data_IF_687617213610
#
_entry.id   IF_687617213610
#
_cell.length_a   1.000
_cell.length_b   1.000
_cell.length_c   1.000
_cell.angle_alpha   90.00
_cell.angle_beta   90.00
_cell.angle_gamma   90.00
#
_symmetry.space_group_name_H-M   'P 1'
#
loop_
_entity.id
_entity.type
_entity.pdbx_description
1 polymer ?
#
# COMPACT_ATOMS: atom_id res chain seq x y z
N UNK A 1 -21.75 -11.19 15.55
CA UNK A 1 -20.31 -11.26 15.35
C UNK A 1 -20.05 -10.35 13.72
N UNK A 2 -19.89 -9.58 13.83
CA UNK A 2 -20.39 -8.61 12.01
C UNK A 2 -19.71 -9.59 11.07
N UNK A 3 -19.93 -9.79 10.20
CA UNK A 3 -19.31 -10.25 8.78
C UNK A 3 -17.85 -9.56 8.35
N UNK A 4 -17.34 -9.60 7.31
CA UNK A 4 -16.28 -9.21 6.95
C UNK A 4 -16.87 -8.06 6.08
N UNK A 5 -18.06 -8.54 5.49
CA UNK A 5 -18.51 -7.43 5.06
C UNK A 5 -19.42 -6.10 6.09
N UNK A 6 -19.35 -6.84 6.77
CA UNK A 6 -20.16 -5.63 7.54
C UNK A 6 -19.07 -4.50 8.51
N UNK A 7 -17.92 -4.23 7.84
CA UNK A 7 -16.22 -3.90 8.34
C UNK A 7 -15.98 -3.11 7.49
N UNK A 8 -15.59 -1.99 8.64
CA UNK A 8 -14.41 -0.67 7.05
C UNK A 8 -13.18 -1.24 7.19
N UNK A 9 -13.10 -1.61 6.06
CA UNK A 9 -11.86 -2.44 5.74
C UNK A 9 -11.14 -1.34 4.74
N UNK A 10 -10.14 -0.49 5.04
CA UNK A 10 -9.81 0.22 4.12
C UNK A 10 -8.20 -0.46 4.41
N UNK A 11 -6.95 -1.05 3.72
CA UNK A 11 -6.25 -1.24 3.17
C UNK A 11 -5.29 -0.82 2.07
N UNK A 12 -3.88 -0.76 2.14
CA UNK A 12 -3.44 -0.44 0.87
C UNK A 12 -3.32 -1.46 -0.11
N UNK A 13 -3.17 -0.97 -1.52
CA UNK A 13 -3.10 -2.05 -2.36
C UNK A 13 -2.33 -3.33 -2.03
N UNK A 14 -2.85 -4.49 -2.44
CA UNK A 14 -2.11 -5.95 -3.07
C UNK A 14 -2.74 -6.29 -4.16
N UNK A 15 -2.20 -6.03 -4.80
CA UNK A 15 -3.40 -6.98 -6.29
C UNK A 15 -1.41 -6.72 -7.36
N UNK A 16 -2.38 -8.26 -8.28
CA UNK A 16 -1.28 -7.86 -9.01
C UNK A 16 -2.23 -9.06 -10.12
N UNK A 17 -2.11 -8.51 -11.49
CA UNK A 17 -2.50 -9.91 -12.77
C UNK A 17 -1.48 -10.12 -13.37
N UNK A 18 -1.92 -11.44 -14.17
CA UNK A 18 -0.93 -11.78 -15.06
C UNK A 18 -0.62 -10.33 -16.56
N UNK A 19 0.52 -10.75 -16.98
CA UNK A 19 1.15 -10.03 -18.05
C UNK A 19 0.38 -10.42 -19.11
N UNK A 20 0.04 -9.38 -19.76
CA UNK A 20 -0.42 -9.83 -21.27
C UNK A 20 0.74 -10.28 -22.16
N UNK A 21 0.79 -10.86 -23.28
CA UNK A 21 1.45 -11.41 -24.43
C UNK A 21 2.80 -10.41 -24.91
N UNK A 22 2.01 -8.92 -25.15
CA UNK A 22 2.55 -8.16 -25.17
C UNK A 22 3.66 -7.37 -24.31
N UNK A 23 3.04 -7.80 -22.96
CA UNK A 23 4.12 -7.10 -22.11
C UNK A 23 5.00 -8.17 -21.68
N UNK A 24 4.57 -9.38 -21.61
CA UNK A 24 5.85 -10.09 -21.85
C UNK A 24 6.74 -10.20 -23.29
N UNK A 25 6.82 -9.80 -24.00
CA UNK A 25 7.46 -9.06 -25.19
C UNK A 25 8.78 -7.97 -24.39
N UNK A 26 8.32 -7.51 -23.40
CA UNK A 26 8.98 -6.42 -22.44
C UNK A 26 10.61 -6.94 -21.85
N UNK A 27 11.54 -6.31 -21.98
CA UNK A 27 12.45 -7.35 -21.04
C UNK A 27 12.42 -6.48 -19.54
N UNK A 28 11.85 -5.29 -18.86
CA UNK A 28 12.16 -4.54 -18.10
C UNK A 28 10.85 -4.30 -17.02
N UNK A 29 10.76 -4.70 -15.82
CA UNK A 29 9.67 -4.13 -14.70
C UNK A 29 10.04 -2.94 -13.92
N UNK A 30 9.37 -1.88 -13.82
CA UNK A 30 9.83 -0.87 -13.33
C UNK A 30 8.36 -0.32 -12.60
N UNK A 31 8.99 -0.21 -11.16
CA UNK A 31 8.33 -0.07 -9.95
C UNK A 31 8.57 1.49 -10.05
N UNK A 32 7.38 2.49 -9.75
CA UNK A 32 7.16 3.79 -9.23
C UNK A 32 7.16 3.36 -8.20
N UNK A 33 7.46 3.94 -7.03
CA UNK A 33 7.64 4.50 -6.03
C UNK A 33 6.84 5.86 -5.59
N UNK A 34 5.96 5.94 -5.08
CA UNK A 34 5.64 7.55 -4.24
C UNK A 34 6.17 7.61 -2.47
N UNK A 35 7.33 8.41 -2.52
CA UNK A 35 7.57 9.16 -1.39
C UNK A 35 6.59 9.31 -0.25
N UNK A 36 6.80 8.77 1.10
CA UNK A 36 5.27 8.96 1.75
C UNK A 36 4.63 9.31 1.80
N UNK A 37 3.56 8.36 0.86
CA UNK A 37 2.35 8.33 -0.35
C UNK A 37 1.30 8.25 1.28
N UNK A 38 1.41 7.78 2.53
CA UNK A 38 0.22 7.71 3.62
C UNK A 38 0.77 9.08 4.45
N UNK A 39 2.20 9.63 4.52
CA UNK A 39 1.57 11.12 5.07
C UNK A 39 1.32 11.90 4.17
N UNK A 40 1.36 11.96 3.19
CA UNK A 40 0.79 12.89 1.85
C UNK A 40 -0.69 12.82 2.08
N UNK A 41 -1.39 11.33 2.02
CA UNK A 41 -2.62 10.88 2.42
C UNK A 41 -3.57 11.98 3.43
N UNK A 42 -2.44 12.49 4.82
CA UNK A 42 -2.92 12.65 5.84
C UNK A 42 -3.16 14.41 5.68
N UNK A 43 -2.45 14.74 4.82
CA UNK A 43 -1.90 16.34 4.52
C UNK A 43 -3.67 17.25 4.33
N UNK A 44 -4.55 17.78 5.03
CA UNK A 44 -5.34 18.36 4.34
C UNK A 44 -6.52 17.63 4.91
N UNK A 45 -6.59 16.35 5.52
CA UNK A 45 -7.71 15.47 5.51
C UNK A 45 -8.33 15.86 6.87
N UNK A 46 -9.73 16.13 6.00
CA UNK A 46 -10.54 16.32 7.71
C UNK A 46 -11.35 15.30 8.01
N UNK A 47 -10.94 15.02 9.68
CA UNK A 47 -11.43 13.78 10.44
C UNK A 47 -12.02 14.05 11.57
N UNK A 48 -12.98 13.05 11.89
CA UNK A 48 -14.01 13.21 13.19
C UNK A 48 -13.21 13.74 14.03
N UNK A 49 -13.13 14.53 15.03
CA UNK A 49 -13.11 14.78 16.54
C UNK A 49 -13.39 14.09 17.61
N UNK A 50 -14.72 14.24 17.38
CA UNK A 50 -15.76 13.98 18.44
C UNK A 50 -16.33 12.51 18.00
N UNK A 51 -17.46 12.91 18.51
CA UNK A 51 -18.23 10.76 18.85
C UNK A 51 -18.87 10.87 17.17
N UNK A 52 -18.93 9.59 16.61
CA UNK A 52 -19.53 8.98 15.51
C UNK A 52 -21.08 9.93 15.92
N UNK A 53 -21.91 10.00 14.81
CA UNK A 53 -22.99 10.06 14.65
C UNK A 53 -24.07 8.81 13.76
N UNK A 54 -24.72 7.90 14.12
CA UNK A 54 -25.12 7.48 13.13
C UNK A 54 -26.34 8.04 12.14
N UNK A 55 -26.61 7.84 11.16
CA UNK A 55 -27.75 8.52 10.25
C UNK A 55 -28.01 7.43 9.23
N UNK A 56 -29.29 7.18 9.27
CA UNK A 56 -30.14 6.08 7.89
C UNK A 56 -30.43 7.22 6.64
N UNK A 57 -30.42 6.31 5.35
CA UNK A 57 -30.58 6.72 4.06
C UNK A 57 -29.80 8.22 3.83
N UNK A 58 -28.48 8.44 4.32
CA UNK A 58 -28.32 10.30 4.22
C UNK A 58 -27.95 10.32 2.70
N UNK A 59 -27.96 11.50 2.60
CA UNK A 59 -27.26 12.41 1.19
C UNK A 59 -26.12 12.44 1.51
N UNK A 60 -25.62 11.93 0.42
CA UNK A 60 -23.57 12.02 0.85
C UNK A 60 -22.81 13.07 0.62
N UNK A 61 -21.90 13.64 1.44
CA UNK A 61 -21.58 14.84 1.50
C UNK A 61 -19.81 14.29 1.07
N UNK A 62 -19.26 14.85 0.73
CA UNK A 62 -17.72 14.71 0.39
C UNK A 62 -17.05 15.06 1.28
N UNK A 63 -17.38 16.14 1.71
CA UNK A 63 -17.02 17.21 2.90
C UNK A 63 -17.09 16.69 4.20
N UNK A 64 -17.89 15.92 4.96
CA UNK A 64 -18.20 15.43 6.10
C UNK A 64 -17.60 13.90 6.15
N UNK A 65 -16.08 13.73 6.91
CA UNK A 65 -16.20 12.37 7.42
C UNK A 65 -16.99 11.70 7.98
N UNK A 66 -16.64 10.43 7.86
CA UNK A 66 -17.59 9.11 8.11
C UNK A 66 -17.24 8.06 7.35
N UNK A 67 -18.12 7.00 8.06
CA UNK A 67 -17.78 5.63 7.48
C UNK A 67 -19.39 5.66 6.60
N UNK A 68 -19.31 5.40 5.78
CA UNK A 68 -20.69 5.05 5.05
C UNK A 68 -20.83 3.60 4.30
N UNK A 69 -21.77 2.85 4.22
CA UNK A 69 -22.50 1.60 3.58
C UNK A 69 -23.07 1.90 2.54
N UNK A 70 -22.21 1.86 1.44
CA UNK A 70 -22.73 2.17 0.05
C UNK A 70 -22.72 0.45 -0.70
N UNK A 71 -23.21 0.52 -1.69
CA UNK A 71 -22.99 -0.50 -2.58
C UNK A 71 -21.95 0.40 -4.10
N UNK A 72 -21.11 -0.47 -4.46
CA UNK A 72 -20.40 0.22 -5.49
C UNK A 72 -19.95 -0.91 -6.22
N UNK A 73 -20.94 -2.04 -6.27
CA UNK A 73 -20.48 -3.05 -7.15
C UNK A 73 -21.15 -2.48 -8.73
N UNK A 74 -21.80 -1.33 -8.64
CA UNK A 74 -22.36 -1.34 -10.30
C UNK A 74 -21.25 -0.56 -11.09
N UNK A 75 -20.13 0.48 -9.89
CA UNK A 75 -18.79 1.04 -11.05
C UNK A 75 -18.44 0.03 -11.90
N UNK A 76 -18.33 0.71 -12.97
CA UNK A 76 -17.70 0.01 -14.16
C UNK A 76 -16.73 0.88 -14.81
N UNK A 77 -15.18 0.08 -14.38
CA UNK A 77 -13.61 0.99 -14.71
C UNK A 77 -13.59 1.50 -15.86
N UNK A 78 -14.25 0.47 -17.53
CA UNK A 78 -14.27 0.87 -18.56
C UNK A 78 -14.88 1.64 -19.12
N UNK A 79 -15.33 2.14 -18.56
CA UNK A 79 -15.50 3.94 -19.15
C UNK A 79 -15.98 4.72 -17.39
N UNK A 80 -15.00 5.56 -17.31
CA UNK A 80 -14.75 6.65 -15.98
C UNK A 80 -14.58 8.02 -16.25
N UNK A 81 -14.75 9.29 -15.88
CA UNK A 81 -14.48 10.68 -15.74
C UNK A 81 -13.34 10.34 -15.52
N UNK A 82 -12.58 11.45 -16.52
CA UNK A 82 -10.76 11.65 -15.98
C UNK A 82 -10.88 13.50 -16.09
N UNK A 83 -10.87 14.18 -15.04
CA UNK A 83 -11.18 15.78 -14.98
C UNK A 83 -12.14 15.96 -15.20
N UNK A 84 -12.82 17.61 -15.32
CA UNK A 84 -13.83 17.86 -15.11
C UNK A 84 -14.49 17.42 -16.57
N UNK A 85 -15.50 16.15 -16.54
CA UNK A 85 -16.59 15.95 -17.27
C UNK A 85 -15.77 15.38 -18.60
N UNK A 86 -14.94 15.09 -18.44
CA UNK A 86 -14.18 14.20 -19.53
C UNK A 86 -14.45 12.65 -19.26
N UNK A 87 -15.10 12.12 -20.42
CA UNK A 87 -15.23 10.41 -20.32
C UNK A 87 -14.10 10.27 -20.72
N UNK A 88 -13.19 8.87 -20.49
CA UNK A 88 -12.24 8.11 -21.21
C UNK A 88 -13.09 6.57 -21.12
N UNK A 89 -12.73 5.86 -22.31
CA UNK A 89 -12.61 4.15 -21.94
C UNK A 89 -11.50 3.41 -21.60
N UNK A 90 -11.47 2.47 -20.92
CA UNK A 90 -10.35 1.95 -20.50
C UNK A 90 -10.14 0.53 -20.55
N UNK A 91 -9.63 -0.18 -20.37
CA UNK A 91 -9.26 -1.89 -20.11
C UNK A 91 -9.63 -1.99 -18.66
N UNK A 92 -10.71 -2.26 -18.08
CA UNK A 92 -10.60 -2.48 -16.83
C UNK A 92 -10.66 -3.90 -16.11
N UNK A 93 -10.66 -4.41 -17.52
CA UNK A 93 -9.84 -6.01 -16.31
C UNK A 93 -7.89 -5.85 -16.35
N UNK A 94 -7.59 -4.75 -16.86
CA UNK A 94 -6.16 -4.78 -16.50
C UNK A 94 -5.53 -3.14 -15.71
N UNK A 95 -7.37 -2.93 -14.80
CA UNK A 95 -6.99 -1.69 -13.71
C UNK A 95 -7.67 -2.85 -12.15
N UNK A 96 -6.99 -2.42 -11.33
CA UNK A 96 -7.57 -3.02 -9.68
C UNK A 96 -8.58 -1.79 -9.89
N UNK A 97 -9.58 -2.36 -9.17
CA UNK A 97 -10.78 -1.84 -8.36
C UNK A 97 -10.18 -0.70 -7.26
N UNK A 98 -10.62 0.65 -7.17
CA UNK A 98 -10.40 1.55 -6.49
C UNK A 98 -11.18 1.49 -4.85
N UNK A 99 -11.85 0.35 -5.07
CA UNK A 99 -12.92 0.14 -4.01
C UNK A 99 -12.47 -1.14 -3.03
N UNK A 100 -11.61 -2.00 -3.67
CA UNK A 100 -11.13 -2.96 -2.66
C UNK A 100 -9.59 -3.18 -2.44
N UNK A 101 -8.32 -3.42 -1.05
CA UNK A 101 -7.61 -3.29 -1.28
C UNK A 101 -6.75 -4.76 -2.22
N UNK A 102 -7.66 -5.58 -2.65
CA UNK A 102 -7.02 -6.59 -3.28
C UNK A 102 -7.31 -5.75 -5.28
N UNK A 103 -7.96 -5.20 -5.33
CA UNK A 103 -8.40 -4.66 -6.57
C UNK A 103 -9.86 -5.53 -7.47
N UNK A 104 -10.24 -6.45 -6.27
CA UNK A 104 -11.39 -7.10 -7.03
C UNK A 104 -12.33 -6.14 -6.92
N UNK A 105 -13.12 -6.23 -8.09
CA UNK A 105 -15.03 -5.61 -8.13
C UNK A 105 -15.96 -5.64 -7.19
N UNK A 106 -15.82 -5.18 -6.35
CA UNK A 106 -16.86 -5.18 -5.22
C UNK A 106 -18.21 -5.92 -5.28
N UNK A 107 -18.85 -6.94 -4.88
CA UNK A 107 -19.80 -7.96 -5.04
C UNK A 107 -21.16 -7.09 -4.38
N UNK A 108 -21.02 -6.66 -3.51
CA UNK A 108 -22.32 -5.57 -3.12
C UNK A 108 -21.82 -4.65 -2.09
N UNK A 109 -23.06 -4.19 -1.22
CA UNK A 109 -23.37 -3.42 -0.01
C UNK A 109 -21.64 -3.38 0.96
N UNK A 110 -20.86 -2.52 0.76
CA UNK A 110 -19.88 -2.36 1.75
C UNK A 110 -19.15 -1.32 2.61
N UNK A 111 -18.87 -1.44 3.66
CA UNK A 111 -18.19 0.08 4.55
C UNK A 111 -17.51 0.47 3.61
N UNK A 112 -16.97 1.81 3.55
CA UNK A 112 -16.04 2.71 2.90
C UNK A 112 -15.78 3.87 3.50
N UNK A 113 -14.74 4.59 4.39
CA UNK A 113 -14.30 5.72 4.44
C UNK A 113 -14.83 7.07 3.19
N UNK A 114 -15.14 7.89 4.04
CA UNK A 114 -15.37 9.05 3.15
C UNK A 114 -14.64 9.25 1.52
N UNK A 115 -13.54 8.96 1.58
CA UNK A 115 -12.76 9.11 0.26
C UNK A 115 -12.87 8.07 -0.89
N UNK A 116 -13.41 7.37 -0.31
CA UNK A 116 -13.27 5.98 -1.17
C UNK A 116 -14.98 6.31 -1.60
N UNK A 117 -15.79 7.07 -1.05
CA UNK A 117 -17.06 7.10 -1.73
C UNK A 117 -17.16 8.31 -2.84
N UNK A 118 -16.28 9.72 -1.95
CA UNK A 118 -15.99 10.83 -2.95
C UNK A 118 -15.50 9.98 -4.15
N UNK A 119 -14.83 9.26 -4.33
CA UNK A 119 -13.82 9.19 -5.57
C UNK A 119 -14.54 8.25 -6.99
N UNK A 120 -16.19 7.41 -6.32
CA UNK A 120 -16.65 6.81 -7.30
C UNK A 120 -17.58 7.94 -7.85
N UNK A 121 -18.12 9.21 -6.95
CA UNK A 121 -18.77 9.90 -7.97
C UNK A 121 -18.03 10.97 -8.43
N UNK A 122 -16.19 11.37 -8.06
CA UNK A 122 -15.39 11.50 -8.94
C UNK A 122 -15.32 10.76 -10.13
N UNK A 123 -15.26 9.43 -9.89
CA UNK A 123 -15.55 8.78 -11.80
C UNK A 123 -16.71 8.39 -12.31
N UNK A 124 -17.69 9.26 -11.87
CA UNK A 124 -18.93 9.58 -12.68
C UNK A 124 -20.32 9.16 -12.47
N UNK A 125 -20.30 8.18 -10.95
CA UNK A 125 -21.06 7.11 -10.88
C UNK A 125 -21.81 8.02 -9.20
N UNK A 126 -23.08 7.80 -9.79
CA UNK A 126 -24.48 7.67 -8.15
C UNK A 126 -23.93 7.00 -7.01
N UNK A 127 -23.84 7.56 -6.32
CA UNK A 127 -23.38 6.99 -4.87
C UNK A 127 -24.79 7.08 -3.71
N UNK A 128 -25.91 6.28 -3.18
CA UNK A 128 -26.43 5.83 -2.81
C UNK A 128 -25.92 5.48 -1.38
N UNK A 129 -25.72 6.67 0.12
CA UNK A 129 -25.64 5.39 1.04
C UNK A 129 -26.87 4.91 1.50
N UNK A 130 -26.80 3.99 2.58
CA UNK A 130 -27.74 3.30 3.34
C UNK A 130 -27.96 3.27 4.51
N UNK A 131 -26.72 3.47 5.10
CA UNK A 131 -26.18 4.34 6.21
C UNK A 131 -24.88 4.63 6.34
N UNK A 132 -25.01 5.55 7.21
CA UNK A 132 -23.21 6.46 7.88
C UNK A 132 -23.50 6.51 9.64
N UNK A 133 -22.05 6.40 9.47
CA UNK A 133 -21.37 6.89 10.94
C UNK A 133 -20.33 8.49 11.06
N UNK A 134 -20.87 9.56 10.69
CA UNK A 134 -20.61 10.59 10.49
C UNK A 134 -19.96 11.52 11.38
N UNK A 135 -19.22 12.08 11.05
CA UNK A 135 -18.35 13.29 12.32
C UNK A 135 -18.69 14.56 12.33
N UNK A 136 -19.91 15.27 12.76
CA UNK A 136 -20.17 16.79 12.91
C UNK A 136 -19.46 17.83 13.12
N UNK A 137 -17.98 16.88 14.55
CA UNK A 137 -17.25 17.41 14.56
C UNK A 137 -15.82 17.21 14.56
N UNK A 138 -15.14 17.74 13.30
CA UNK A 138 -14.51 17.25 12.56
C UNK A 138 -13.17 18.57 12.23
N UNK A 139 -12.02 18.26 12.09
CA UNK A 139 -11.08 19.36 11.68
C UNK A 139 -9.53 18.39 11.09
N UNK A 140 -8.57 19.08 10.61
CA UNK A 140 -7.79 18.94 9.99
C UNK A 140 -6.60 18.17 10.82
N UNK A 141 -6.91 17.42 11.94
CA UNK A 141 -6.07 17.18 12.75
C UNK A 141 -4.41 16.63 12.69
N UNK A 142 -4.27 15.83 11.43
CA UNK A 142 -2.96 15.54 11.01
C UNK A 142 -2.55 16.70 10.39
N UNK A 143 -2.62 17.41 10.22
CA UNK A 143 -1.82 18.79 9.57
C UNK A 143 -0.29 18.94 10.51
N UNK A 144 -0.96 19.29 11.56
CA UNK A 144 0.52 19.59 11.99
C UNK A 144 1.55 18.69 12.10
N UNK A 145 1.14 17.49 12.75
CA UNK A 145 1.92 16.28 12.55
C UNK A 145 2.68 16.04 11.07
N UNK A 146 1.75 16.16 10.26
CA UNK A 146 2.02 15.96 8.46
C UNK A 146 3.54 17.43 8.58
N UNK A 147 3.30 18.53 8.41
CA UNK A 147 3.58 19.14 8.04
C UNK A 147 5.31 19.30 8.97
N UNK A 148 5.12 18.70 10.15
CA UNK A 148 6.43 18.80 10.92
C UNK A 148 7.10 17.62 10.46
N UNK A 149 7.16 16.73 9.96
CA UNK A 149 7.53 15.42 9.29
C UNK A 149 7.91 15.54 8.50
N UNK A 150 7.30 16.11 7.20
CA UNK A 150 7.46 16.72 5.95
C UNK A 150 8.48 17.88 5.55
N UNK A 151 8.40 18.35 6.33
CA UNK A 151 9.77 20.12 5.96
C UNK A 151 11.19 19.30 7.01
N UNK A 152 11.15 17.88 8.37
CA UNK A 152 12.34 17.58 8.19
C UNK A 152 12.56 16.44 7.31
N UNK A 153 11.90 15.82 6.45
CA UNK A 153 12.05 14.98 5.50
C UNK A 153 12.73 15.85 4.46
N UNK A 154 12.27 17.12 4.49
CA UNK A 154 12.52 17.39 2.95
C UNK A 154 14.37 18.58 3.58
N UNK A 155 14.17 18.29 4.54
CA UNK A 155 15.50 19.29 5.25
C UNK A 155 16.45 18.62 4.96
N UNK A 156 16.38 17.01 5.77
CA UNK A 156 17.30 15.75 5.55
C UNK A 156 17.81 15.57 3.77
N UNK A 157 16.77 15.50 3.23
CA UNK A 157 16.95 15.05 1.88
C UNK A 157 18.19 15.97 1.05
N UNK A 158 17.43 17.65 1.96
CA UNK A 158 18.11 18.55 0.65
C UNK A 158 19.55 18.21 1.83
N UNK A 159 20.04 18.19 2.52
CA UNK A 159 21.44 18.01 3.10
C UNK A 159 22.03 16.58 2.47
N UNK A 160 21.26 15.76 2.17
CA UNK A 160 21.82 14.58 1.13
C UNK A 160 21.51 14.82 -0.18
N UNK A 161 21.86 16.51 -0.61
CA UNK A 161 21.73 16.50 -2.13
C UNK A 161 21.07 16.45 -2.67
N UNK A 162 19.74 15.24 -2.21
CA UNK A 162 18.21 15.95 -3.23
C UNK A 162 17.74 16.64 -3.06
N UNK A 163 17.57 18.04 -3.64
CA UNK A 163 16.65 19.18 -3.68
C UNK A 163 15.26 18.89 -3.98
N UNK A 164 14.29 19.32 -3.54
CA UNK A 164 12.58 19.57 -4.34
C UNK A 164 12.46 20.01 -5.66
N UNK A 165 13.26 21.09 -5.77
CA UNK A 165 13.64 22.07 -6.95
C UNK A 165 14.12 20.99 -8.70
N UNK A 166 14.50 20.29 -8.31
CA UNK A 166 15.28 19.54 -9.23
C UNK A 166 14.54 19.04 -10.52
N UNK A 167 14.97 18.58 -11.41
CA UNK A 167 14.78 18.43 -12.90
C UNK A 167 14.34 16.96 -12.89
N UNK A 168 13.17 16.07 -13.29
CA UNK A 168 13.11 15.25 -13.18
C UNK A 168 14.30 14.11 -13.21
N UNK A 169 15.32 14.70 -14.17
CA UNK A 169 16.38 13.72 -14.63
C UNK A 169 17.53 13.94 -13.33
N UNK A 170 17.83 15.66 -13.00
CA UNK A 170 18.72 15.76 -11.85
C UNK A 170 17.91 14.80 -11.23
N UNK A 171 16.94 14.77 -10.50
CA UNK A 171 16.15 14.52 -9.32
C UNK A 171 16.45 12.91 -9.03
N UNK A 172 16.40 11.80 -10.12
CA UNK A 172 16.97 10.78 -10.24
C UNK A 172 18.19 10.56 -10.25
N UNK A 173 18.92 11.24 -10.67
CA UNK A 173 20.89 11.00 -10.50
C UNK A 173 20.53 11.26 -8.83
N UNK A 174 20.24 12.88 -8.46
CA UNK A 174 20.36 13.06 -7.41
C UNK A 174 20.29 11.55 -6.19
N UNK A 175 18.60 10.79 -6.05
CA UNK A 175 18.30 9.95 -5.58
C UNK A 175 19.52 8.41 -6.32
N UNK A 176 20.15 8.61 -7.09
CA UNK A 176 20.96 7.40 -6.93
C UNK A 176 22.23 7.44 -6.04
N UNK A 177 22.41 6.17 -5.46
CA UNK A 177 23.57 6.08 -3.99
C UNK A 177 22.81 7.17 -2.89
N UNK A 178 22.11 7.73 -2.62
CA UNK A 178 22.12 9.17 -1.90
C UNK A 178 22.59 8.53 -0.80
N UNK A 179 21.90 7.34 -0.01
CA UNK A 179 22.01 7.34 1.66
C UNK A 179 23.74 6.89 1.77
N UNK A 180 24.41 6.77 0.95
CA UNK A 180 25.82 6.56 1.16
C UNK A 180 26.94 7.89 1.24
N UNK A 181 26.56 9.02 0.96
CA UNK A 181 26.84 9.98 1.31
C UNK A 181 26.59 10.04 2.74
N UNK A 182 25.95 10.22 3.71
CA UNK A 182 25.86 10.87 4.76
C UNK A 182 24.85 9.51 5.34
N UNK A 183 25.63 8.46 6.48
CA UNK A 183 25.28 7.40 6.81
C UNK A 183 24.36 7.99 8.02
N UNK A 184 24.51 9.03 8.59
CA UNK A 184 23.85 9.46 9.78
C UNK A 184 22.45 9.93 9.16
N UNK A 185 22.60 10.85 8.30
CA UNK A 185 21.49 11.58 8.21
C UNK A 185 20.69 10.32 7.23
N UNK A 186 21.13 9.55 6.64
CA UNK A 186 20.85 8.21 5.91
C UNK A 186 19.34 7.34 7.29
N UNK A 187 20.27 7.36 8.56
CA UNK A 187 19.31 7.01 9.65
C UNK A 187 18.27 7.51 9.96
N UNK A 188 18.71 9.40 9.76
CA UNK A 188 17.44 10.16 10.27
C UNK A 188 16.44 10.33 8.97
N UNK A 189 16.74 10.16 7.91
CA UNK A 189 15.75 9.77 6.76
C UNK A 189 14.80 8.58 7.19
N UNK A 190 15.51 7.64 7.83
CA UNK A 190 14.79 6.03 7.76
C UNK A 190 13.58 6.36 9.31
N UNK A 191 14.41 7.34 10.20
CA UNK A 191 13.31 6.99 11.60
C UNK A 191 12.46 8.11 11.21
N UNK A 192 12.43 9.18 10.15
CA UNK A 192 11.39 10.05 10.19
C UNK A 192 10.70 9.03 9.32
N UNK A 193 10.73 8.24 8.73
CA UNK A 193 9.78 7.52 7.58
C UNK A 193 9.42 6.05 8.50
N UNK A 194 10.31 5.41 9.43
CA UNK A 194 9.58 4.76 10.50
C UNK A 194 8.20 5.56 11.37
N UNK A 195 8.54 7.15 11.94
CA UNK A 195 7.30 7.93 12.94
C UNK A 195 6.43 7.93 11.87
N UNK A 196 6.62 8.31 10.48
CA UNK A 196 4.89 7.89 9.96
C UNK A 196 4.71 6.71 9.80
N UNK A 197 5.15 5.71 9.47
CA UNK A 197 4.24 4.48 9.51
C UNK A 197 4.46 3.96 10.45
N UNK A 198 4.63 4.14 11.44
CA UNK A 198 4.39 3.32 12.88
C UNK A 198 3.55 4.26 13.49
N UNK A 199 3.18 5.97 13.91
CA UNK A 199 2.25 6.75 13.86
C UNK A 199 0.82 6.25 13.22
N UNK A 200 0.62 6.13 12.13
CA UNK A 200 -0.46 5.72 11.51
C UNK A 200 -0.69 4.54 11.70
N UNK A 201 0.12 3.19 11.78
CA UNK A 201 0.34 1.96 12.29
C UNK A 201 -0.73 1.89 13.84
N UNK A 202 -0.25 3.14 14.66
CA UNK A 202 -0.65 3.22 16.33
C UNK A 202 -2.24 3.16 16.26
N UNK A 203 -2.64 4.10 15.10
CA UNK A 203 -4.56 4.40 15.03
C UNK A 203 -5.56 3.09 14.69
N UNK A 204 -4.98 1.84 14.29
CA UNK A 204 -5.60 1.07 14.17
C UNK A 204 -4.72 -0.01 14.91
N UNK A 205 -3.80 -0.29 15.65
CA UNK A 205 -2.95 -1.18 16.69
C UNK A 205 -3.58 -2.53 16.73
N UNK A 206 -3.45 -3.71 16.07
CA UNK A 206 -3.94 -4.61 15.65
C UNK A 206 -3.43 -5.49 17.59
N UNK A 207 -3.69 -6.65 17.66
CA UNK A 207 -3.19 -7.30 18.94
C UNK A 207 -2.04 -8.05 18.46
N UNK A 208 -0.84 -7.68 19.45
CA UNK A 208 0.60 -8.16 19.28
C UNK A 208 0.92 -9.02 20.37
N UNK A 209 1.63 -10.38 20.60
CA UNK A 209 2.54 -10.18 21.64
C UNK A 209 2.00 -12.08 22.15
N UNK A 210 2.62 -12.62 22.20
CA UNK A 210 2.49 -14.69 22.54
C UNK A 210 1.30 -14.21 24.39
N UNK A 211 0.20 -14.75 24.03
CA UNK A 211 -0.49 -14.36 24.87
C UNK A 211 -1.59 -13.99 24.91
N UNK A 212 -1.98 -13.11 23.94
CA UNK A 212 -3.57 -12.58 23.34
C UNK A 212 -4.22 -13.90 22.48
N UNK A 213 -5.15 -13.84 23.52
CA UNK A 213 -6.26 -14.96 22.78
C UNK A 213 -7.31 -14.38 21.89
N UNK A 214 -8.01 -14.93 20.89
CA UNK A 214 -9.08 -14.49 20.21
C UNK A 214 -10.25 -14.04 21.04
N UNK A 215 -11.25 -12.86 20.89
CA UNK A 215 -11.99 -12.71 21.70
C UNK A 215 -11.64 -11.56 22.61
N UNK A 216 -10.50 -11.84 23.51
CA UNK A 216 -10.44 -11.03 24.11
C UNK A 216 -9.68 -8.98 23.72
N UNK A 217 -10.46 -8.45 24.61
CA UNK A 217 -9.90 -6.42 24.15
C UNK A 217 -8.35 -6.45 24.68
N UNK A 218 -7.84 -6.31 23.45
CA UNK A 218 -6.04 -6.11 23.48
C UNK A 218 -5.77 -4.14 24.15
N UNK A 219 -4.49 -4.08 24.51
CA UNK A 219 -4.54 -2.85 25.60
C UNK A 219 -4.78 -1.59 24.80
N UNK A 220 -4.30 -1.84 23.02
CA UNK A 220 -4.67 -0.65 22.50
C UNK A 220 -6.10 0.23 22.39
N UNK A 221 -7.28 -1.09 22.36
CA UNK A 221 -8.54 -0.60 22.35
C UNK A 221 -8.48 0.41 23.35
N UNK A 222 -8.43 0.57 24.81
CA UNK A 222 -7.94 2.04 25.82
C UNK A 222 -7.44 2.80 25.75
N UNK A 223 -7.16 2.97 24.37
CA UNK A 223 -6.06 4.40 24.20
C UNK A 223 -6.81 5.18 23.76
N UNK A 224 -7.09 6.63 23.74
CA UNK A 224 -7.75 7.59 23.58
C UNK A 224 -7.13 8.02 21.91
N UNK A 225 -6.01 7.61 21.56
CA UNK A 225 -5.29 7.53 20.27
C UNK A 225 -5.87 6.46 19.25
N UNK A 226 -6.34 5.44 19.71
CA UNK A 226 -6.94 3.96 19.06
C UNK A 226 -7.90 4.92 18.40
N UNK A 227 -7.80 5.16 16.86
CA UNK A 227 -8.66 6.22 16.32
C UNK A 227 -8.32 5.26 14.41
N UNK A 228 -9.39 4.08 14.20
CA UNK A 228 -9.30 3.29 13.24
C UNK A 228 -9.94 4.06 11.87
N UNK A 229 -10.75 4.91 12.43
CA UNK A 229 -11.97 5.68 11.58
C UNK A 229 -10.73 6.61 10.67
N UNK A 230 -9.56 7.51 11.75
CA UNK A 230 -8.69 8.36 11.39
C UNK A 230 -7.75 7.27 10.04
N UNK A 231 -7.28 6.25 10.25
CA UNK A 231 -6.10 5.63 9.72
C UNK A 231 -7.09 5.42 8.47
N UNK A 232 -8.51 4.59 8.67
CA UNK A 232 -9.30 4.38 7.24
C UNK A 232 -9.29 5.17 6.32
N UNK A 233 -9.29 6.15 6.83
CA UNK A 233 -9.97 8.12 5.84
C UNK A 233 -8.18 8.17 5.33
N UNK A 234 -7.25 7.72 6.46
CA UNK A 234 -5.95 7.88 5.31
C UNK A 234 -5.72 7.21 4.05
N UNK A 235 -5.66 5.97 4.47
CA UNK A 235 -5.50 4.92 3.41
C UNK A 235 -6.24 4.86 2.43
N UNK A 236 -7.73 5.18 2.52
CA UNK A 236 -8.05 4.95 1.23
C UNK A 236 -7.92 6.22 0.67
N UNK A 237 -8.06 7.72 1.24
CA UNK A 237 -7.31 8.54 0.47
C UNK A 237 -6.04 8.47 0.28
N UNK A 238 -5.06 8.05 0.03
CA UNK A 238 -3.79 7.55 -0.02
C UNK A 238 -4.32 6.45 -1.38
N UNK A 239 -4.95 5.34 -1.55
CA UNK A 239 -5.30 4.63 -2.61
C UNK A 239 -5.60 5.41 -3.82
N UNK A 240 -6.61 5.93 -3.34
CA UNK A 240 -7.77 6.70 -4.29
C UNK A 240 -6.44 7.80 -5.24
N UNK A 241 -5.88 8.19 -4.16
CA UNK A 241 -4.79 9.46 -5.20
C UNK A 241 -3.83 8.51 -6.13
N UNK A 242 -3.84 7.03 -5.80
CA UNK A 242 -2.86 6.67 -6.41
C UNK A 242 -3.37 5.92 -7.57
N UNK A 243 -4.86 5.54 -7.68
CA UNK A 243 -5.32 5.20 -9.01
C UNK A 243 -6.03 6.28 -9.56
N UNK A 244 -6.61 7.39 -8.90
CA UNK A 244 -6.23 8.71 -9.89
C UNK A 244 -5.22 9.15 -10.58
N UNK A 245 -3.59 8.67 -10.85
CA UNK A 245 -2.66 8.45 -11.03
C UNK A 245 -2.85 7.77 -12.17
N UNK A 246 -3.12 6.41 -11.75
CA UNK A 246 -2.79 5.45 -12.76
C UNK A 246 -3.76 5.43 -13.74
N UNK A 247 -4.88 6.07 -13.26
CA UNK A 247 -6.26 6.16 -14.12
C UNK A 247 -5.50 6.84 -15.33
N UNK A 248 -5.59 8.15 -14.69
CA UNK A 248 -4.65 9.30 -15.70
C UNK A 248 -3.68 8.90 -17.08
N UNK A 249 -2.82 8.25 -16.23
CA UNK A 249 -1.70 7.30 -17.06
C UNK A 249 -1.92 5.85 -18.00
N UNK A 250 -2.90 5.25 -17.27
CA UNK A 250 -3.64 4.50 -18.59
C UNK A 250 -4.48 5.46 -19.55
N UNK A 251 -5.25 6.10 -19.37
CA UNK A 251 -5.50 7.10 -20.42
C UNK A 251 -4.78 7.78 -21.71
N UNK A 252 -3.35 8.40 -20.78
CA UNK A 252 -2.87 8.36 -21.70
C UNK A 252 -2.33 7.91 -22.33
N UNK A 253 -1.05 7.12 -22.22
CA UNK A 253 -0.32 6.20 -22.68
C UNK A 253 -0.73 4.88 -23.23
N UNK A 254 -2.13 4.25 -22.76
CA UNK A 254 -2.71 3.36 -22.85
C UNK A 254 -1.53 1.89 -22.35
N UNK A 255 -1.02 2.21 -21.17
CA UNK A 255 0.15 1.51 -20.26
C UNK A 255 -0.86 1.06 -19.05
N UNK A 256 -1.02 -0.15 -18.75
CA UNK A 256 -1.98 -0.55 -17.73
C UNK A 256 -0.36 -1.23 -16.52
N UNK A 257 -1.07 -1.25 -14.96
CA UNK A 257 0.07 -1.56 -14.17
C UNK A 257 -0.09 -3.49 -14.17
N UNK A 258 0.85 -3.83 -13.99
CA UNK A 258 0.73 -4.93 -13.86
C UNK A 258 0.88 -6.02 -12.50
N UNK A 259 1.73 -4.75 -11.35
CA UNK A 259 0.94 -5.31 -9.86
C UNK A 259 2.02 -3.47 -9.57
N UNK A 260 0.47 -3.72 -8.46
CA UNK A 260 0.68 -2.74 -6.92
C UNK A 260 1.05 -3.33 -5.72
N UNK A 261 1.59 -2.78 -4.94
CA UNK A 261 2.06 -3.27 -3.07
C UNK A 261 2.22 -1.94 -2.66
N UNK A 262 1.14 -2.05 -2.04
CA UNK A 262 0.71 -0.41 -1.21
C UNK A 262 1.33 1.02 -2.21
N UNK A 263 2.01 1.27 -1.98
CA UNK A 263 2.19 2.82 -2.64
C UNK A 263 3.14 2.87 -3.77
N UNK A 264 3.75 1.42 -4.18
CA UNK A 264 4.90 1.25 -5.49
C UNK A 264 3.88 0.61 -6.31
N UNK A 265 3.55 0.70 -7.82
CA UNK A 265 3.03 0.31 -9.17
C UNK A 265 3.95 0.21 -9.89
N UNK A 266 4.12 -1.06 -10.03
CA UNK A 266 4.97 -1.91 -11.42
C UNK A 266 4.49 -1.85 -12.59
N UNK A 267 5.10 -1.34 -13.50
CA UNK A 267 4.77 -1.35 -14.77
C UNK A 267 5.97 -2.15 -16.39
N UNK A 268 5.23 -2.55 -17.20
CA UNK A 268 6.54 -3.67 -18.22
C UNK A 268 6.98 -2.30 -18.75
N UNK A 269 8.42 -2.68 -19.02
CA UNK A 269 9.16 -1.67 -19.76
C UNK A 269 9.95 -1.74 -20.73
N UNK A 270 10.30 -1.27 -22.29
CA UNK A 270 11.21 -1.66 -23.14
C UNK A 270 12.77 -1.39 -22.72
N UNK A 271 13.05 -0.65 -21.76
CA UNK A 271 14.09 -0.37 -21.41
C UNK A 271 14.63 0.02 -20.06
N UNK A 272 16.35 -0.45 -19.31
CA UNK A 272 16.56 0.38 -17.90
C UNK A 272 16.49 1.60 -17.83
N UNK A 273 16.57 2.44 -18.83
CA UNK A 273 16.63 3.92 -18.01
C UNK A 273 15.46 4.70 -18.59
N UNK A 274 14.64 5.48 -18.08
CA UNK A 274 13.64 5.97 -19.16
C UNK A 274 12.67 5.27 -19.11
N UNK A 275 11.49 5.72 -17.98
CA UNK A 275 9.98 6.20 -18.24
C UNK A 275 10.10 6.73 -19.86
N UNK A 276 10.23 6.25 -20.82
CA UNK A 276 10.14 6.97 -21.91
C UNK A 276 8.23 6.69 -22.58
N UNK A 277 7.40 7.29 -21.44
CA UNK A 277 6.20 6.85 -22.22
C UNK A 277 5.51 8.27 -22.86
N UNK A 278 6.28 8.96 -23.36
CA UNK A 278 5.68 10.14 -24.37
C UNK A 278 6.18 9.94 -25.77
N UNK A 279 4.95 9.44 -26.49
CA UNK A 279 4.93 9.10 -27.90
C UNK A 279 5.74 10.28 -28.44
N UNK A 280 6.74 9.94 -29.34
CA UNK A 280 7.76 11.10 -29.90
C UNK A 280 6.92 12.12 -30.68
N UNK A 281 7.62 13.12 -29.77
CA UNK A 281 6.57 14.88 -30.93
C UNK A 281 5.55 15.57 -29.38
N UNK A 282 5.30 15.13 -28.54
CA UNK A 282 4.26 15.58 -27.57
C UNK A 282 5.00 15.32 -26.09
N UNK A 283 6.40 15.92 -26.14
CA UNK A 283 6.79 15.95 -24.69
C UNK A 283 6.59 17.49 -23.91
N UNK A 284 5.82 18.41 -24.11
CA UNK A 284 5.37 20.10 -24.18
C UNK A 284 3.83 19.35 -23.39
N UNK A 285 3.05 18.18 -23.84
CA UNK A 285 2.00 18.09 -23.33
C UNK A 285 1.94 16.77 -22.57
N UNK A 286 2.72 16.33 -22.18
CA UNK A 286 2.96 15.18 -21.22
C UNK A 286 2.40 15.79 -20.10
N UNK A 287 1.49 14.84 -19.12
CA UNK A 287 0.34 15.61 -17.74
C UNK A 287 1.48 15.87 -16.93
N UNK A 288 1.67 17.36 -16.00
CA UNK A 288 2.42 17.46 -15.14
C UNK A 288 2.08 16.45 -13.96
N UNK A 289 1.49 15.22 -13.77
CA UNK A 289 1.91 13.79 -13.23
C UNK A 289 3.11 13.61 -13.57
N UNK A 290 4.02 14.30 -14.19
CA UNK A 290 5.51 13.98 -14.52
C UNK A 290 5.99 14.65 -13.71
N UNK A 291 6.01 16.05 -13.08
CA UNK A 291 6.84 17.10 -12.87
C UNK A 291 7.03 17.29 -11.45
N UNK A 292 8.05 17.13 -10.76
CA UNK A 292 8.42 17.14 -9.44
C UNK A 292 7.93 18.68 -8.74
N UNK A 293 7.26 19.81 -9.11
CA UNK A 293 7.08 20.60 -8.43
C UNK A 293 6.38 20.95 -7.28
N UNK A 294 5.66 20.01 -6.83
CA UNK A 294 4.61 19.80 -5.86
C UNK A 294 4.24 18.89 -4.75
N UNK A 295 4.75 17.71 -5.11
CA UNK A 295 4.24 16.45 -4.81
C UNK A 295 5.50 15.28 -4.09
N UNK A 296 5.89 14.53 -3.15
CA UNK A 296 7.31 13.96 -2.87
C UNK A 296 7.54 13.29 -3.81
N UNK A 297 8.93 12.91 -4.48
CA UNK A 297 9.39 12.54 -5.63
C UNK A 297 9.32 11.57 -6.08
N UNK A 298 9.43 11.06 -7.19
CA UNK A 298 9.31 9.80 -7.68
C UNK A 298 10.95 9.19 -7.73
N UNK A 299 11.10 7.84 -7.30
CA UNK A 299 12.02 6.91 -7.04
C UNK A 299 11.95 5.63 -8.18
N UNK A 300 12.18 5.11 -9.19
CA UNK A 300 12.73 4.11 -9.77
C UNK A 300 13.89 3.77 -8.68
N UNK A 301 13.49 2.18 -8.95
CA UNK A 301 14.46 1.34 -7.87
C UNK A 301 14.82 -0.31 -8.85
N UNK A 302 15.46 -0.23 -9.45
CA UNK A 302 16.39 -1.54 -9.77
C UNK A 302 15.54 -2.29 -9.04
N UNK A 303 14.42 -3.72 -8.96
CA UNK A 303 14.32 -4.46 -8.73
C UNK A 303 15.41 -5.90 -8.23
N UNK A 304 15.50 -5.91 -6.99
CA UNK A 304 16.16 -6.82 -6.85
C UNK A 304 15.96 -8.51 -7.26
N UNK A 305 16.94 -9.49 -8.02
CA UNK A 305 16.51 -10.23 -8.56
C UNK A 305 15.89 -11.54 -7.20
N UNK A 306 14.56 -12.03 -7.72
CA UNK A 306 14.05 -13.00 -7.00
C UNK A 306 14.56 -14.39 -6.36
N UNK A 307 15.08 -14.33 -5.52
CA UNK A 307 15.18 -15.68 -4.61
C UNK A 307 14.03 -15.77 -4.18
N UNK A 308 13.40 -16.94 -4.79
CA UNK A 308 12.25 -17.50 -4.66
C UNK A 308 12.47 -18.49 -2.91
N UNK A 309 12.73 -17.86 -2.09
CA UNK A 309 12.12 -19.11 -0.66
C UNK A 309 10.99 -18.88 -0.73
N UNK A 310 10.89 -20.37 -0.90
CA UNK A 310 9.50 -21.33 -0.78
C UNK A 310 9.63 -21.12 0.97
N UNK A 311 8.46 -20.82 1.98
CA UNK A 311 8.66 -20.86 3.34
C UNK A 311 7.72 -22.24 3.66
N UNK A 312 7.88 -23.54 3.41
CA UNK A 312 7.05 -24.33 3.68
C UNK A 312 6.79 -24.27 5.05
N UNK A 313 5.32 -23.38 5.37
CA UNK A 313 4.44 -24.17 7.20
C UNK A 313 4.82 -24.96 7.11
N UNK A 314 5.60 -25.78 8.33
CA UNK A 314 5.07 -27.28 9.07
C UNK A 314 4.48 -26.94 10.11
N UNK A 315 3.00 -27.40 9.69
CA UNK A 315 1.66 -28.08 10.69
C UNK A 315 1.34 -29.22 10.42
N UNK A 316 1.64 -29.85 11.57
CA UNK A 316 1.22 -31.23 11.07
C UNK A 316 2.01 -31.85 12.72
N UNK A 317 0.91 -32.35 13.34
CA UNK A 317 0.67 -33.41 14.21
C UNK A 317 1.54 -34.29 14.09
N UNK A 318 2.51 -35.07 15.13
CA UNK A 318 2.69 -36.56 15.15
C UNK A 318 2.00 -37.06 15.83
N UNK A 319 1.38 -38.04 15.36
CA UNK A 319 0.70 -38.99 15.98
C UNK A 319 1.40 -40.26 15.54
N UNK A 320 1.77 -41.08 16.81
CA UNK A 320 2.66 -42.32 16.62
C UNK A 320 1.51 -43.31 15.98
N UNK A 321 1.95 -44.45 15.00
CA UNK A 321 1.05 -45.77 15.23
C UNK A 321 2.41 -46.70 14.62
N UNK A 322 3.10 -47.69 15.07
CA UNK A 322 3.66 -48.59 14.67
C UNK A 322 3.38 -49.31 13.68
N UNK A 323 3.99 -49.98 12.96
CA UNK A 323 4.16 -51.18 12.52
C UNK A 323 5.53 -51.68 12.12
N UNK A 324 6.31 -52.81 11.70
CA UNK A 324 7.30 -53.64 11.38
C UNK A 324 6.64 -54.33 10.46
N UNK A 325 7.43 -54.87 9.11
CA UNK A 325 8.15 -55.76 8.72
C UNK A 325 9.32 -55.66 8.07
N UNK A 326 10.35 -56.33 7.78
CA UNK A 326 11.01 -57.50 8.10
C UNK A 326 11.98 -57.64 7.71
N UNK A 327 13.58 -58.49 8.46
CA UNK A 327 14.27 -59.62 7.72
C UNK A 327 14.94 -59.52 6.88
N UNK A 328 16.67 -59.17 6.63
CA UNK A 328 17.54 -60.18 7.12
C UNK A 328 19.17 -59.94 6.82
N UNK A 329 19.88 -60.90 7.98
CA UNK A 329 21.39 -61.16 8.16
C UNK A 329 22.43 -60.27 6.78
N UNK A 330 23.73 -59.77 7.72
CA UNK A 330 24.34 -61.09 7.69
C UNK A 330 26.17 -60.65 8.29
N UNK A 331 26.03 -60.58 9.32
CA UNK A 331 27.64 -61.15 10.22
C UNK A 331 28.68 -61.05 9.61
N UNK A 332 30.02 -61.85 10.27
CA UNK A 332 30.91 -60.98 11.52
C UNK A 332 32.29 -60.07 11.53
N UNK A 333 32.13 -59.70 13.13
CA UNK A 333 33.53 -59.52 13.40
C UNK A 333 35.10 -59.82 13.31
N UNK A 334 36.05 -59.20 13.71
CA UNK A 334 36.55 -59.25 15.03
C UNK A 334 37.84 -58.56 15.44
N UNK A 335 37.34 -57.62 16.45
CA UNK A 335 38.61 -57.04 17.67
C UNK A 335 40.13 -57.32 17.39
N UNK A 336 40.63 -56.66 18.55
CA UNK A 336 40.66 -55.37 19.39
C UNK A 336 42.35 -54.93 20.00
N UNK A 337 42.50 -53.81 20.29
CA UNK A 337 43.38 -53.74 21.48
C UNK A 337 42.92 -52.82 22.12
N UNK A 338 43.17 -52.66 23.72
CA UNK A 338 43.59 -51.98 24.47
C UNK A 338 44.53 -50.58 24.48
N UNK A 339 44.12 -49.64 25.14
CA UNK A 339 44.79 -49.48 26.56
C UNK A 339 44.23 -48.46 27.27
N UNK A 340 43.91 -48.50 28.75
CA UNK A 340 43.42 -47.27 30.11
C UNK A 340 44.60 -46.66 30.29
N UNK A 341 44.25 -44.96 31.02
CA UNK A 341 45.07 -44.74 32.41
C UNK A 341 44.18 -43.16 32.43
N UNK A 342 43.39 -43.12 33.33
CA UNK A 342 44.03 -42.07 34.70
C UNK A 342 43.92 -40.37 34.30
N UNK A 343 43.29 -39.72 34.66
CA UNK A 343 42.63 -38.70 35.94
C UNK A 343 43.16 -37.66 36.37
N UNK A 344 43.24 -36.50 36.84
CA UNK A 344 43.43 -35.37 37.60
C UNK A 344 44.05 -34.37 36.59
N UNK A 345 43.86 -33.16 36.74
CA UNK A 345 43.37 -32.19 38.16
C UNK A 345 42.57 -31.67 37.37
#
# INVERSE_FOLDING_TARGET
MRGPAEKLFEEAYDWARPMTDAECTLRHLVGIDVNMAFAAGANGLAVGLGAPTHVTAPVFDAKLPGSWLVDLSHVDLSRVKVGKDKWVDLDASLLPSPFTPKGDRPEGPAWYATPTVAYAAELGYDVTPVEAYVRYENGRYLDGWYNRLRDAYLATMADLGVHADLSPADFLAAMDGYKERDPELAIVVSAIKATVKGGLGKLRERPRGEGWRPGEPWRALSRPTWRPDIRAAVISRTRINLHRKIVKHAAFTGQYPVAILSDCVVYAAGGEGRWTSCPTGTASRCPAVLSSASTPAWSSTRAPSPSYGVKRSASGSTRRSSTSPGTSRTAPSPTPTTANRRRRR
#
